data_IF_036456263644
#
_entry.id   IF_036456263644
#
_cell.length_a   1.000
_cell.length_b   1.000
_cell.length_c   1.000
_cell.angle_alpha   90.00
_cell.angle_beta   90.00
_cell.angle_gamma   90.00
#
_symmetry.space_group_name_H-M   'P 1'
#
loop_
_entity.id
_entity.type
_entity.pdbx_description
1 polymer ?
#
# COMPACT_ATOMS: atom_id res chain seq x y z
N UNK A 1 -85.95 12.33 1.96
CA UNK A 1 -85.59 11.60 1.36
C UNK A 1 -84.20 12.86 -0.46
N UNK A 2 -83.18 12.51 0.78
CA UNK A 2 -82.15 10.99 0.92
C UNK A 2 -81.86 11.01 -0.89
N UNK A 3 -81.14 11.44 -1.06
CA UNK A 3 -79.75 11.03 -1.90
C UNK A 3 -78.73 11.65 -2.44
N UNK A 4 -78.73 13.40 -2.80
CA UNK A 4 -77.34 13.75 -3.21
C UNK A 4 -76.35 14.18 -2.25
N UNK A 5 -77.03 14.15 -1.40
CA UNK A 5 -75.70 14.28 0.22
C UNK A 5 -75.08 13.26 0.38
N UNK A 6 -75.11 12.04 -0.42
CA UNK A 6 -74.39 10.88 0.37
C UNK A 6 -73.07 11.13 -0.86
N UNK A 7 -72.76 11.67 -1.87
CA UNK A 7 -71.59 11.86 -2.48
C UNK A 7 -70.38 12.59 -2.39
N UNK A 8 -70.79 13.53 -1.33
CA UNK A 8 -69.81 14.51 -0.96
C UNK A 8 -69.05 14.11 0.32
N UNK A 9 -69.46 12.65 0.94
CA UNK A 9 -68.89 12.54 2.34
C UNK A 9 -67.89 11.19 1.98
N UNK A 10 -68.14 10.83 0.56
CA UNK A 10 -66.85 9.48 0.34
C UNK A 10 -65.59 10.00 -0.61
N UNK A 11 -65.56 11.22 -0.53
CA UNK A 11 -64.30 11.84 -0.82
C UNK A 11 -63.26 12.45 0.16
N UNK A 12 -63.65 12.19 1.54
CA UNK A 12 -62.87 12.80 2.74
C UNK A 12 -62.19 11.39 3.14
N UNK A 13 -62.46 9.97 2.67
CA UNK A 13 -61.70 9.13 3.26
C UNK A 13 -60.58 8.48 2.35
N UNK A 14 -60.27 9.17 1.57
CA UNK A 14 -58.93 9.00 0.59
C UNK A 14 -57.96 8.70 2.13
N UNK A 15 -56.88 7.99 2.14
CA UNK A 15 -55.68 8.51 2.85
C UNK A 15 -54.67 9.55 2.32
N UNK A 16 -54.45 10.99 3.04
CA UNK A 16 -53.47 11.63 2.59
C UNK A 16 -52.47 10.76 2.68
N UNK A 17 -51.55 10.26 1.33
CA UNK A 17 -50.64 10.29 1.61
C UNK A 17 -49.59 10.68 2.12
N UNK A 18 -48.91 10.65 3.13
CA UNK A 18 -47.82 11.01 4.46
C UNK A 18 -46.58 11.81 3.28
N UNK A 19 -47.08 12.84 3.05
CA UNK A 19 -45.66 13.95 2.52
C UNK A 19 -44.52 13.91 3.09
N UNK A 20 -43.28 13.15 2.67
CA UNK A 20 -42.44 13.35 3.45
C UNK A 20 -41.73 14.77 3.90
N UNK A 21 -41.85 15.07 4.93
CA UNK A 21 -41.15 16.37 5.31
C UNK A 21 -39.51 16.23 4.97
N UNK A 22 -39.10 17.27 3.97
CA UNK A 22 -37.96 17.10 3.77
C UNK A 22 -37.18 17.91 4.87
N UNK A 23 -36.08 17.03 5.53
CA UNK A 23 -35.31 17.12 6.47
C UNK A 23 -34.91 18.69 6.39
N UNK A 24 -34.88 19.70 7.34
CA UNK A 24 -34.06 20.83 7.55
C UNK A 24 -32.80 20.84 6.70
N UNK A 25 -32.05 21.23 5.14
CA UNK A 25 -30.68 21.60 5.17
C UNK A 25 -29.68 21.93 6.28
N UNK A 26 -28.96 21.34 7.13
CA UNK A 26 -28.26 21.65 7.51
C UNK A 26 -27.06 22.58 6.38
N UNK A 27 -26.28 23.74 6.87
CA UNK A 27 -26.06 24.14 5.67
C UNK A 27 -24.38 23.65 6.05
N UNK A 28 -23.93 22.87 5.79
CA UNK A 28 -22.36 22.39 5.95
C UNK A 28 -21.46 23.53 6.88
N UNK A 29 -21.51 23.24 7.54
CA UNK A 29 -20.07 23.63 8.37
C UNK A 29 -18.96 23.87 7.56
N UNK A 30 -18.83 25.48 7.35
CA UNK A 30 -17.65 25.92 6.94
C UNK A 30 -16.58 25.65 7.85
N UNK A 31 -15.78 24.18 6.95
CA UNK A 31 -14.45 23.52 7.95
C UNK A 31 -13.53 24.74 8.04
N UNK A 32 -13.74 25.54 9.07
CA UNK A 32 -12.71 26.79 8.91
C UNK A 32 -11.64 26.22 9.42
N UNK A 33 -10.20 25.90 8.42
CA UNK A 33 -8.88 26.29 8.50
C UNK A 33 -8.48 25.03 10.20
N UNK A 34 -8.35 23.77 9.85
CA UNK A 34 -7.20 23.35 11.28
C UNK A 34 -6.52 22.59 10.17
N UNK A 35 -5.36 23.12 10.56
CA UNK A 35 -3.73 21.86 10.47
C UNK A 35 -4.03 21.14 9.47
N UNK A 36 -2.92 21.10 8.31
CA UNK A 36 -2.45 20.33 7.52
C UNK A 36 -3.21 18.59 7.47
N UNK A 37 -3.71 18.32 6.44
CA UNK A 37 -4.27 17.17 6.51
C UNK A 37 -3.26 16.24 6.60
N UNK A 38 -2.47 15.34 7.59
CA UNK A 38 -1.88 13.64 7.34
C UNK A 38 -1.87 12.93 6.68
N UNK A 39 -1.06 11.97 6.16
CA UNK A 39 -1.54 10.59 5.75
C UNK A 39 -2.12 10.11 5.06
N UNK A 40 -1.92 9.89 4.05
CA UNK A 40 -2.46 8.82 2.54
C UNK A 40 -1.66 7.41 2.51
N UNK A 41 -2.11 6.55 3.95
CA UNK A 41 -2.09 5.49 3.53
C UNK A 41 -2.26 4.29 3.47
N UNK A 42 -2.18 3.17 2.58
CA UNK A 42 -2.48 2.51 1.52
C UNK A 42 -2.91 0.93 2.50
N UNK A 43 -3.82 0.37 2.00
CA UNK A 43 -4.76 -0.43 2.41
C UNK A 43 -3.93 -1.73 1.95
N UNK A 44 -3.47 -2.73 2.40
CA UNK A 44 -2.84 -3.80 1.34
C UNK A 44 -3.80 -5.28 2.29
N UNK A 45 -4.94 -5.64 1.44
CA UNK A 45 -5.40 -7.10 1.90
C UNK A 45 -4.13 -7.98 1.74
N UNK A 46 -4.05 -8.31 2.97
CA UNK A 46 -3.37 -9.69 3.31
C UNK A 46 -2.92 -10.93 2.57
N UNK A 47 -2.04 -10.75 1.57
CA UNK A 47 -1.65 -11.89 0.85
C UNK A 47 -1.16 -13.16 1.55
N UNK A 48 -1.52 -14.17 1.64
CA UNK A 48 -1.17 -15.16 2.77
C UNK A 48 0.68 -15.49 2.63
N UNK A 49 1.14 -14.99 3.49
CA UNK A 49 2.23 -15.48 3.85
C UNK A 49 2.89 -16.83 3.49
N UNK A 50 3.27 -16.68 1.91
CA UNK A 50 3.75 -18.37 2.02
C UNK A 50 5.27 -18.58 2.30
N UNK A 51 5.40 -18.38 3.35
CA UNK A 51 7.27 -18.35 4.28
C UNK A 51 6.85 -19.34 5.39
N UNK A 52 5.87 -20.37 5.24
CA UNK A 52 5.74 -21.44 6.12
C UNK A 52 6.16 -22.72 5.50
N UNK A 53 7.18 -23.20 4.81
CA UNK A 53 7.72 -24.39 4.49
C UNK A 53 8.59 -24.81 5.31
N UNK A 54 8.02 -26.02 6.37
CA UNK A 54 7.98 -26.90 7.35
C UNK A 54 9.74 -27.37 7.51
N UNK A 55 10.38 -27.17 8.62
CA UNK A 55 11.78 -26.83 8.92
C UNK A 55 11.91 -28.82 9.14
N UNK A 56 11.08 -29.50 9.06
CA UNK A 56 11.04 -31.22 9.22
C UNK A 56 12.28 -31.82 8.53
N UNK A 57 12.61 -30.83 7.13
CA UNK A 57 13.68 -31.94 6.63
C UNK A 57 15.31 -31.82 7.47
N UNK A 58 15.56 -31.16 8.13
CA UNK A 58 16.88 -31.10 8.83
C UNK A 58 16.82 -32.13 9.51
N UNK A 59 17.78 -32.83 9.23
CA UNK A 59 18.72 -33.82 10.10
C UNK A 59 18.62 -33.64 11.43
N UNK A 60 17.84 -33.93 12.15
CA UNK A 60 18.10 -33.76 13.76
C UNK A 60 19.34 -33.81 14.58
N UNK A 61 19.54 -32.82 14.72
CA UNK A 61 20.65 -31.99 15.67
C UNK A 61 21.69 -31.23 14.57
N UNK A 62 21.32 -30.89 13.45
CA UNK A 62 22.38 -30.54 12.61
C UNK A 62 21.90 -29.16 11.82
N UNK A 63 22.35 -27.96 11.69
CA UNK A 63 22.22 -26.89 11.86
C UNK A 63 21.97 -26.57 10.11
N UNK A 64 20.83 -26.54 9.62
CA UNK A 64 19.99 -26.12 8.47
C UNK A 64 20.91 -25.03 7.55
N UNK A 65 22.39 -24.49 7.81
CA UNK A 65 22.86 -23.56 7.29
C UNK A 65 22.96 -23.51 5.47
N UNK A 66 22.65 -23.22 4.51
CA UNK A 66 23.23 -23.32 3.11
C UNK A 66 24.21 -22.15 3.30
N UNK A 67 24.17 -20.90 4.15
CA UNK A 67 25.22 -20.01 4.12
C UNK A 67 25.62 -19.73 4.97
N UNK A 68 26.67 -19.14 5.36
CA UNK A 68 27.38 -19.04 6.80
C UNK A 68 27.76 -17.10 6.67
N UNK A 69 27.75 -16.35 5.24
CA UNK A 69 28.06 -15.14 4.92
C UNK A 69 27.68 -15.22 3.78
N UNK A 70 27.15 -13.46 3.21
CA UNK A 70 26.89 -13.15 2.08
C UNK A 70 27.78 -13.69 1.04
N UNK A 71 28.62 -14.08 0.99
CA UNK A 71 30.05 -14.28 -0.16
C UNK A 71 29.42 -15.58 -0.34
N UNK A 72 28.81 -16.64 0.41
CA UNK A 72 28.53 -18.05 -0.13
C UNK A 72 27.56 -17.96 -0.67
N UNK A 73 26.61 -16.73 -1.13
CA UNK A 73 25.48 -16.93 -1.55
C UNK A 73 25.49 -16.46 -3.17
N UNK A 74 24.91 -17.21 -3.79
CA UNK A 74 24.69 -16.70 -6.09
C UNK A 74 24.60 -15.26 -6.17
N UNK A 75 25.04 -14.62 -6.98
CA UNK A 75 24.58 -13.41 -7.49
C UNK A 75 24.43 -12.44 -6.48
N UNK A 76 23.24 -11.81 -6.37
CA UNK A 76 22.72 -10.83 -5.00
C UNK A 76 21.92 -11.17 -4.23
N UNK A 77 21.84 -12.31 -3.73
CA UNK A 77 21.86 -12.83 -2.37
C UNK A 77 22.42 -12.53 -1.66
N UNK A 78 21.68 -12.54 -0.29
CA UNK A 78 22.17 -12.76 1.63
C UNK A 78 22.15 -13.81 1.85
N UNK A 79 22.98 -13.51 3.06
CA UNK A 79 22.64 -14.76 3.81
C UNK A 79 21.97 -13.97 5.03
N UNK A 80 20.75 -15.27 5.02
CA UNK A 80 19.99 -14.67 5.79
C UNK A 80 19.61 -15.57 7.41
N UNK A 81 19.05 -15.46 8.36
CA UNK A 81 18.61 -16.54 9.08
C UNK A 81 17.49 -16.84 9.09
N UNK A 82 17.00 -17.79 9.06
CA UNK A 82 15.41 -18.89 8.44
C UNK A 82 15.37 -19.28 10.13
N UNK A 83 14.50 -20.46 9.43
CA UNK A 83 13.28 -20.83 10.99
C UNK A 83 14.43 -21.78 11.44
N UNK A 84 15.13 -22.28 10.87
CA UNK A 84 16.51 -23.17 10.94
C UNK A 84 17.72 -23.01 10.64
N UNK A 85 18.56 -21.96 10.37
CA UNK A 85 19.82 -22.11 10.25
C UNK A 85 19.90 -20.28 9.10
N UNK A 86 20.97 -20.46 8.42
CA UNK A 86 21.37 -20.01 6.66
C UNK A 86 20.53 -20.13 6.17
N UNK A 87 19.84 -19.13 5.07
CA UNK A 87 19.74 -19.30 3.66
C UNK A 87 19.99 -18.17 2.92
N UNK A 88 20.34 -18.22 1.11
CA UNK A 88 20.80 -17.07 0.66
C UNK A 88 18.60 -16.54 0.25
N UNK A 89 18.67 -15.73 0.18
CA UNK A 89 17.30 -15.21 0.00
C UNK A 89 17.72 -14.02 -1.08
N UNK A 90 17.17 -13.47 -1.99
CA UNK A 90 16.64 -12.23 -2.78
C UNK A 90 16.95 -10.94 -1.86
N UNK A 91 17.46 -10.13 -1.84
CA UNK A 91 17.24 -8.76 -0.98
C UNK A 91 15.60 -8.51 -1.13
N UNK A 92 15.38 -8.22 -0.40
CA UNK A 92 13.63 -8.38 0.11
C UNK A 92 13.97 -6.28 -0.19
N UNK A 93 13.09 -5.81 -0.60
CA UNK A 93 13.02 -4.16 -0.85
C UNK A 93 13.01 -3.62 0.04
N UNK A 94 13.86 -2.81 0.25
CA UNK A 94 14.48 -2.08 1.89
C UNK A 94 13.08 -1.49 2.20
N UNK A 95 12.54 -1.26 3.26
CA UNK A 95 11.14 -1.04 3.99
C UNK A 95 11.83 0.01 3.69
N UNK A 96 12.65 1.05 3.67
CA UNK A 96 12.26 2.87 3.52
C UNK A 96 11.33 2.65 2.22
N UNK A 97 11.55 2.29 1.14
CA UNK A 97 10.94 1.89 -0.18
C UNK A 97 9.59 1.70 -0.10
N UNK A 98 9.61 0.90 0.65
CA UNK A 98 7.75 0.23 1.42
C UNK A 98 6.93 1.67 1.28
N UNK A 99 5.66 1.83 0.68
CA UNK A 99 4.37 2.84 1.13
C UNK A 99 3.74 2.56 2.67
N UNK A 100 3.39 3.74 2.64
CA UNK A 100 2.92 3.66 4.25
C UNK A 100 1.48 2.95 4.93
N UNK A 101 1.00 1.96 5.47
CA UNK A 101 0.11 1.15 5.38
C UNK A 101 -0.67 1.45 6.90
N UNK A 102 -2.06 1.54 6.53
CA UNK A 102 -2.66 1.50 7.57
C UNK A 102 -3.00 0.61 8.59
N UNK A 103 -3.00 -0.70 7.79
CA UNK A 103 -3.28 -2.07 8.83
C UNK A 103 -4.90 -1.93 8.67
N UNK A 104 -4.99 -2.74 9.29
CA UNK A 104 -6.73 -3.77 9.36
C UNK A 104 -7.50 -3.09 10.77
N UNK A 105 -6.74 -2.34 11.84
CA UNK A 105 -7.60 -1.91 13.16
C UNK A 105 -7.99 0.17 12.45
N UNK A 106 -8.66 -0.36 13.45
CA UNK A 106 -9.06 1.60 13.74
C UNK A 106 -8.59 2.29 14.72
N UNK A 107 -7.54 2.39 14.84
CA UNK A 107 -7.25 3.37 16.32
C UNK A 107 -6.58 4.12 14.97
N UNK A 108 -5.89 5.38 15.73
CA UNK A 108 -5.94 6.61 14.93
C UNK A 108 -4.34 6.85 15.66
N UNK A 109 -3.33 6.21 15.56
CA UNK A 109 -1.52 6.67 15.86
C UNK A 109 -1.48 7.20 14.78
N UNK A 110 -0.83 8.53 15.12
CA UNK A 110 -0.23 9.43 14.08
C UNK A 110 1.90 8.59 14.30
N UNK A 111 2.03 8.18 12.98
CA UNK A 111 3.26 7.96 12.78
C UNK A 111 4.20 8.40 11.50
N UNK A 112 5.37 8.30 11.30
CA UNK A 112 5.98 8.39 10.70
C UNK A 112 6.35 7.53 9.46
N UNK A 113 6.55 7.50 8.51
CA UNK A 113 6.98 6.88 7.23
C UNK A 113 7.77 7.06 6.57
N UNK A 114 9.00 6.78 5.64
CA UNK A 114 10.28 7.52 4.65
C UNK A 114 9.55 7.69 3.52
N UNK A 115 9.32 8.43 2.77
CA UNK A 115 8.57 9.04 1.35
C UNK A 115 9.58 8.84 0.44
N UNK A 116 9.95 7.92 -0.23
CA UNK A 116 11.19 7.86 -1.27
C UNK A 116 11.23 8.86 -2.30
N UNK A 117 9.87 8.99 -2.67
CA UNK A 117 9.61 10.56 -3.74
C UNK A 117 10.15 11.46 -3.48
N UNK A 118 9.46 12.14 -2.19
CA UNK A 118 9.81 13.85 -1.50
C UNK A 118 11.30 12.98 -0.86
N UNK A 119 11.88 12.25 -0.33
CA UNK A 119 13.19 12.04 0.50
C UNK A 119 12.80 12.32 2.20
N UNK A 120 11.74 12.33 2.69
CA UNK A 120 11.55 12.86 3.75
C UNK A 120 10.37 12.05 4.68
N UNK A 121 10.47 12.27 5.67
CA UNK A 121 10.13 11.24 6.80
C UNK A 121 8.64 12.15 6.85
N UNK A 122 7.75 11.65 6.59
CA UNK A 122 6.38 12.09 6.58
C UNK A 122 5.06 11.46 7.20
N UNK A 123 4.71 11.86 8.18
CA UNK A 123 3.27 11.76 8.78
C UNK A 123 2.15 10.91 8.55
N UNK A 124 1.54 9.77 8.97
CA UNK A 124 0.31 9.38 8.43
C UNK A 124 -0.60 8.14 9.63
N UNK A 125 -1.76 8.03 9.38
CA UNK A 125 -2.39 7.54 10.23
C UNK A 125 -2.27 6.13 10.33
N UNK A 126 -1.66 5.58 11.38
CA UNK A 126 -1.05 3.64 11.53
C UNK A 126 -2.94 3.55 12.64
N UNK A 127 -3.70 2.55 11.66
CA UNK A 127 -4.56 1.48 12.49
C UNK A 127 -4.23 0.75 13.99
N UNK A 128 -3.16 0.47 13.99
CA UNK A 128 -2.40 0.32 15.47
C UNK A 128 -2.13 -1.02 15.17
N UNK A 129 -2.60 -1.78 14.22
CA UNK A 129 -2.19 -3.59 13.61
C UNK A 129 -1.64 -3.70 12.50
N UNK A 130 -1.18 -4.86 11.88
CA UNK A 130 -0.93 -5.05 10.94
C UNK A 130 -0.17 -4.06 10.47
N UNK A 131 -0.01 -3.44 8.82
CA UNK A 131 1.02 -2.54 8.23
C UNK A 131 2.67 -3.14 7.78
N UNK A 132 3.93 -2.44 7.77
CA UNK A 132 4.78 -3.03 7.21
C UNK A 132 5.92 -2.05 8.17
N UNK A 133 7.08 -2.05 8.09
CA UNK A 133 8.08 -1.97 8.60
C UNK A 133 8.71 -0.56 8.44
N UNK A 134 7.83 0.11 7.33
CA UNK A 134 8.40 1.80 7.60
C UNK A 134 6.66 2.63 8.09
N UNK A 135 7.47 2.13 9.15
CA UNK A 135 6.27 2.94 10.32
C UNK A 135 6.91 3.05 11.86
N UNK A 136 7.00 4.35 12.27
CA UNK A 136 7.84 4.91 13.12
C UNK A 136 7.19 5.70 14.43
N UNK A 137 7.79 5.71 15.26
CA UNK A 137 6.89 6.10 16.13
C UNK A 137 6.92 7.70 16.25
N UNK A 138 8.55 8.34 15.88
CA UNK A 138 9.05 9.74 15.44
C UNK A 138 9.49 9.96 14.55
N UNK A 139 10.08 11.42 13.83
CA UNK A 139 10.33 11.66 12.37
C UNK A 139 12.02 11.42 12.82
N UNK A 140 12.59 11.76 14.00
CA UNK A 140 14.06 11.37 13.85
C UNK A 140 14.57 9.38 13.76
N UNK A 141 12.95 8.63 14.19
CA UNK A 141 13.72 7.19 14.26
C UNK A 141 13.72 6.68 12.88
N UNK A 142 12.56 7.41 12.35
CA UNK A 142 12.48 7.55 10.44
C UNK A 142 13.40 7.80 9.72
N UNK A 143 13.94 8.95 10.24
CA UNK A 143 15.21 10.10 9.25
C UNK A 143 16.38 8.76 9.99
N UNK A 144 16.66 8.67 10.93
CA UNK A 144 17.97 7.71 11.06
C UNK A 144 17.85 6.36 10.64
N UNK A 145 16.42 5.52 10.56
CA UNK A 145 16.50 4.68 10.07
C UNK A 145 16.60 4.36 8.14
N UNK A 146 16.03 5.39 7.63
CA UNK A 146 16.35 5.81 6.27
C UNK A 146 17.39 6.87 5.65
N UNK A 147 18.50 6.68 6.93
CA UNK A 147 19.72 7.65 6.17
C UNK A 147 20.57 7.10 4.91
N UNK A 148 20.55 5.86 4.94
CA UNK A 148 21.43 5.22 3.99
C UNK A 148 21.01 5.31 2.79
N UNK A 149 19.84 6.31 2.69
CA UNK A 149 19.34 6.04 0.96
C UNK A 149 19.52 8.13 0.41
N UNK A 150 20.30 8.78 1.68
CA UNK A 150 20.73 9.98 1.33
C UNK A 150 22.43 9.89 1.45
N UNK A 151 22.82 8.69 1.66
CA UNK A 151 24.41 8.44 1.12
C UNK A 151 24.40 7.64 -0.04
N UNK A 152 23.80 6.96 -0.72
CA UNK A 152 23.58 6.59 -2.31
C UNK A 152 24.10 7.98 -3.04
N UNK A 153 25.34 7.31 -3.86
CA UNK A 153 25.83 8.31 -4.78
C UNK A 153 24.72 7.60 -5.69
N UNK A 154 24.02 9.14 -6.34
CA UNK A 154 23.14 8.78 -7.39
C UNK A 154 23.50 7.44 -8.71
N UNK A 155 23.23 6.51 -8.30
CA UNK A 155 23.17 5.63 -9.55
C UNK A 155 23.22 5.85 -10.47
N UNK A 156 24.00 6.37 -11.29
CA UNK A 156 24.20 6.62 -12.46
C UNK A 156 23.74 5.33 -14.10
N UNK A 157 22.49 5.39 -13.56
CA UNK A 157 21.94 4.33 -14.21
C UNK A 157 20.44 4.30 -13.40
N UNK A 158 19.98 4.34 -12.66
CA UNK A 158 18.52 4.29 -12.34
C UNK A 158 17.59 5.07 -13.10
N UNK A 159 16.44 4.43 -13.71
CA UNK A 159 15.40 5.10 -14.45
C UNK A 159 14.90 6.38 -13.47
N UNK A 160 14.94 7.51 -13.77
CA UNK A 160 13.87 8.67 -13.67
C UNK A 160 13.08 8.24 -13.06
N UNK A 161 12.06 7.88 -11.91
CA UNK A 161 10.63 8.08 -11.66
C UNK A 161 10.16 9.63 -12.75
N UNK A 162 9.03 8.73 -13.80
CA UNK A 162 8.19 9.54 -14.75
C UNK A 162 7.47 10.54 -13.54
N UNK A 163 7.48 11.63 -14.21
CA UNK A 163 6.18 12.37 -13.12
C UNK A 163 4.99 11.92 -14.13
N UNK A 164 3.68 11.87 -13.13
CA UNK A 164 2.21 11.19 -13.16
C UNK A 164 1.96 12.23 -14.25
N UNK A 165 1.50 11.37 -15.50
CA UNK A 165 0.30 12.45 -16.57
C UNK A 165 1.24 12.39 -17.98
N UNK A 166 2.35 11.76 -18.53
CA UNK A 166 3.29 11.75 -19.51
C UNK A 166 2.93 10.76 -20.28
N UNK A 167 1.89 10.13 -21.17
CA UNK A 167 1.65 8.73 -21.87
C UNK A 167 2.99 8.49 -22.81
N UNK A 168 4.07 7.99 -22.71
CA UNK A 168 5.05 7.87 -23.41
C UNK A 168 4.62 7.21 -25.06
N UNK A 169 5.29 8.06 -26.01
CA UNK A 169 4.52 7.26 -27.35
C UNK A 169 5.19 5.49 -27.50
N UNK A 170 4.13 5.40 -28.19
CA UNK A 170 3.79 3.75 -28.75
C UNK A 170 5.20 3.71 -28.97
N UNK A 171 6.41 2.65 -28.52
CA UNK A 171 7.39 1.70 -29.05
C UNK A 171 7.20 1.58 -30.83
N UNK A 172 7.96 2.38 -31.53
CA UNK A 172 8.00 1.24 -33.35
C UNK A 172 8.04 -0.19 -32.97
N UNK A 173 7.21 -0.82 -33.77
CA UNK A 173 7.63 -2.24 -33.95
C UNK A 173 8.98 -2.32 -34.39
N UNK A 174 9.33 -3.56 -33.52
CA UNK A 174 10.70 -3.89 -34.29
C UNK A 174 10.86 -4.01 -36.07
N UNK A 175 11.56 -3.44 -36.36
CA UNK A 175 12.20 -3.87 -38.13
C UNK A 175 12.51 -5.25 -38.33
N UNK A 176 11.95 -5.76 -39.15
CA UNK A 176 11.95 -6.83 -39.46
C UNK A 176 13.03 -7.31 -39.87
N UNK A 177 14.09 -8.33 -39.29
CA UNK A 177 15.65 -8.98 -39.45
C UNK A 177 16.07 -9.43 -40.77
N UNK A 178 16.49 -9.42 -41.49
CA UNK A 178 17.08 -10.06 -42.76
C UNK A 178 17.71 -11.88 -42.70
N UNK A 179 16.60 -12.42 -43.32
CA UNK A 179 16.83 -14.12 -43.43
C UNK A 179 18.31 -14.13 -43.64
N UNK A 180 18.80 -14.66 -43.14
CA UNK A 180 19.98 -15.62 -43.45
C UNK A 180 20.10 -16.37 -44.48
N UNK A 181 21.07 -16.04 -45.38
CA UNK A 181 21.15 -16.86 -46.74
C UNK A 181 21.28 -18.71 -46.40
N UNK A 182 20.79 -19.37 -47.01
CA UNK A 182 20.73 -20.45 -47.06
C UNK A 182 21.67 -21.71 -47.18
N UNK A 183 22.17 -22.90 -46.26
CA UNK A 183 22.99 -23.54 -46.54
C UNK A 183 22.73 -24.31 -47.82
N UNK A 184 23.89 -24.20 -48.15
CA UNK A 184 24.06 -25.33 -49.58
C UNK A 184 24.22 -26.80 -48.81
#
# INVERSE_FOLDING_TARGET
MEQQACLLLLLLLLPISARSVPAPHVPGREEQMGTAKPGYCHHISEAENPLDQDCSSCHKNTSCSHCAGDSDCPGATKCCPGKCGHTCQEPVLDFCYLPSVCGNCKALFIRFFYNASSQQCEEFIYGGCGGNRNNFETEQECSQACSHLHSQPRQRGSPRPLPRGEVLPAALPPAPHPSAPGAR
#
